data_IF_659890841605
#
_entry.id   IF_659890841605
#
_cell.length_a   1.000
_cell.length_b   1.000
_cell.length_c   1.000
_cell.angle_alpha   90.00
_cell.angle_beta   90.00
_cell.angle_gamma   90.00
#
_symmetry.space_group_name_H-M   'P 1'
#
loop_
_entity.id
_entity.type
_entity.pdbx_description
1 polymer ?
#
# COMPACT_ATOMS: atom_id res chain seq x y z
N UNK A 1 -41.21 33.98 16.88
CA UNK A 1 -39.95 34.74 16.84
C UNK A 1 -39.14 33.42 16.19
N UNK A 2 -38.30 34.37 15.07
CA UNK A 2 -37.53 33.67 14.52
C UNK A 2 -36.11 33.55 14.83
N UNK A 3 -35.28 32.91 15.78
CA UNK A 3 -34.29 33.49 16.50
C UNK A 3 -33.03 32.56 15.27
N UNK A 4 -32.58 33.69 14.50
CA UNK A 4 -31.75 33.52 13.68
C UNK A 4 -30.30 33.24 14.28
N UNK A 5 -29.30 32.04 14.12
CA UNK A 5 -28.31 31.81 14.47
C UNK A 5 -27.12 33.10 14.05
N UNK A 6 -26.65 33.61 14.77
CA UNK A 6 -24.95 34.47 14.41
C UNK A 6 -24.56 34.07 13.63
N UNK A 7 -23.61 35.19 12.80
CA UNK A 7 -22.62 34.70 11.29
C UNK A 7 -21.64 33.79 12.18
N UNK A 8 -21.47 34.52 13.60
CA UNK A 8 -20.01 33.78 14.42
C UNK A 8 -20.13 32.02 14.36
N UNK A 9 -21.40 31.65 14.92
CA UNK A 9 -21.54 30.33 15.04
C UNK A 9 -21.54 29.44 13.97
N UNK A 10 -22.29 30.52 12.34
CA UNK A 10 -21.81 29.33 10.89
C UNK A 10 -20.74 29.22 10.89
N UNK A 11 -19.77 30.43 10.99
CA UNK A 11 -18.17 30.32 11.07
C UNK A 11 -17.72 29.08 11.76
N UNK A 12 -18.19 29.02 12.91
CA UNK A 12 -17.51 28.35 13.68
C UNK A 12 -18.04 26.65 13.81
N UNK A 13 -19.13 26.43 12.94
CA UNK A 13 -19.60 25.02 12.90
C UNK A 13 -18.99 24.77 11.83
N UNK A 14 -18.67 25.66 10.75
CA UNK A 14 -17.54 25.20 9.08
C UNK A 14 -16.26 24.93 9.43
N UNK A 15 -15.77 25.84 10.81
CA UNK A 15 -14.60 25.55 11.26
C UNK A 15 -14.21 24.12 11.84
N UNK A 16 -15.33 23.45 12.57
CA UNK A 16 -15.43 22.50 13.08
C UNK A 16 -15.50 21.05 12.32
N UNK A 17 -16.81 21.38 11.28
CA UNK A 17 -16.68 20.43 10.29
C UNK A 17 -15.44 20.51 9.11
N UNK A 18 -14.70 21.53 9.01
CA UNK A 18 -13.30 21.53 8.27
C UNK A 18 -12.22 20.91 8.75
N UNK A 19 -12.05 20.73 10.67
CA UNK A 19 -11.46 20.32 11.17
C UNK A 19 -11.62 18.87 11.09
N UNK A 20 -13.20 18.19 11.29
CA UNK A 20 -13.42 16.91 11.34
C UNK A 20 -13.45 16.13 9.72
N UNK A 21 -13.08 17.42 9.38
CA UNK A 21 -12.63 16.24 7.46
C UNK A 21 -11.34 15.78 7.93
N UNK A 22 -10.56 16.13 7.91
CA UNK A 22 -9.23 15.43 8.38
C UNK A 22 -8.89 14.21 9.22
N UNK A 23 -10.04 13.06 9.24
CA UNK A 23 -9.55 11.93 9.37
C UNK A 23 -8.75 11.22 8.57
N UNK A 24 -7.93 11.81 8.59
CA UNK A 24 -6.17 10.99 7.48
C UNK A 24 -6.94 9.69 8.46
N UNK A 25 -6.70 8.61 7.13
CA UNK A 25 -6.25 7.47 7.68
C UNK A 25 -5.04 7.19 8.57
N UNK A 26 -4.66 7.34 9.96
CA UNK A 26 -3.41 7.37 11.00
C UNK A 26 -2.88 6.27 10.07
N UNK A 27 -1.55 6.61 9.67
CA UNK A 27 -0.84 5.51 9.09
C UNK A 27 -0.11 4.50 10.51
N UNK A 28 0.07 3.19 10.51
CA UNK A 28 0.51 2.50 11.56
C UNK A 28 1.87 1.89 11.15
N UNK A 29 2.21 2.15 12.63
CA UNK A 29 4.07 2.14 12.69
C UNK A 29 4.53 0.18 12.55
N UNK A 30 3.52 -0.62 11.86
CA UNK A 30 3.68 -1.72 11.53
C UNK A 30 5.20 -1.88 11.23
N UNK A 31 5.57 -3.07 12.05
CA UNK A 31 6.99 -3.68 11.24
C UNK A 31 6.81 -4.51 10.33
N UNK A 32 7.23 -4.66 8.96
CA UNK A 32 7.58 -5.37 7.98
C UNK A 32 8.57 -6.44 8.29
N UNK A 33 7.61 -7.75 8.45
CA UNK A 33 8.72 -8.85 8.85
C UNK A 33 9.67 -9.21 8.14
N UNK A 34 8.63 -9.27 6.37
CA UNK A 34 9.35 -9.58 4.68
C UNK A 34 8.92 -9.35 4.05
N UNK A 35 9.33 -9.40 3.08
CA UNK A 35 8.71 -8.94 1.23
C UNK A 35 8.64 -10.51 0.75
N UNK A 36 7.23 -10.70 0.48
CA UNK A 36 7.06 -12.10 -0.31
C UNK A 36 7.45 -11.47 -1.40
N UNK A 37 6.91 -10.68 -2.40
CA UNK A 37 7.32 -10.60 -4.04
C UNK A 37 7.46 -8.79 -3.82
N UNK A 38 7.79 -8.39 -5.29
CA UNK A 38 7.61 -7.02 -5.68
C UNK A 38 6.77 -6.05 -5.19
N UNK A 39 5.42 -6.74 -5.30
CA UNK A 39 4.41 -5.57 -4.79
C UNK A 39 3.81 -6.32 -3.48
N UNK A 40 4.10 -7.25 -2.81
CA UNK A 40 3.49 -7.78 -1.16
C UNK A 40 4.68 -8.34 -0.44
N UNK A 41 4.31 -7.63 0.80
CA UNK A 41 5.13 -7.23 1.96
C UNK A 41 4.22 -8.55 2.89
N UNK A 42 4.68 -9.02 4.16
CA UNK A 42 4.11 -9.23 5.14
C UNK A 42 4.54 -8.32 6.65
N UNK A 43 3.27 -8.10 7.24
CA UNK A 43 3.58 -6.85 7.85
C UNK A 43 3.15 -7.55 9.93
N UNK A 44 3.85 -7.16 10.73
CA UNK A 44 3.47 -7.69 12.05
C UNK A 44 1.68 -7.11 12.13
N UNK A 45 1.25 -7.91 12.33
CA UNK A 45 -0.37 -7.37 12.98
C UNK A 45 -1.17 -7.64 14.36
N UNK A 46 -0.41 -6.79 15.46
CA UNK A 46 -0.74 -7.03 16.56
C UNK A 46 -1.85 -7.11 17.56
N UNK A 47 -2.67 -6.58 16.54
CA UNK A 47 -3.61 -6.16 16.92
C UNK A 47 -5.07 -7.39 16.51
N UNK A 48 -4.33 -8.04 15.77
CA UNK A 48 -5.37 -9.29 15.88
C UNK A 48 -5.10 -10.51 16.97
N UNK A 49 -6.39 -10.92 17.80
CA UNK A 49 -6.29 -11.78 18.74
C UNK A 49 -5.11 -12.51 19.12
N UNK A 50 -4.27 -13.23 19.97
CA UNK A 50 -2.99 -14.13 19.76
C UNK A 50 -3.07 -15.32 19.36
N UNK A 51 -4.85 -15.77 19.46
CA UNK A 51 -4.99 -17.18 18.71
C UNK A 51 -4.87 -16.76 17.51
N UNK A 52 -4.47 -15.73 16.69
CA UNK A 52 -4.64 -16.00 15.14
C UNK A 52 -3.14 -15.76 15.35
N UNK A 53 -2.43 -16.03 13.72
CA UNK A 53 -1.23 -15.52 13.35
C UNK A 53 -1.42 -14.00 13.20
N UNK A 54 -0.50 -13.81 14.32
CA UNK A 54 -0.22 -11.92 14.35
C UNK A 54 0.64 -10.85 13.15
N UNK A 55 0.31 -12.15 11.58
CA UNK A 55 1.10 -11.83 10.76
C UNK A 55 0.15 -11.56 9.82
N UNK A 56 0.08 -10.58 8.81
CA UNK A 56 -0.85 -9.67 7.64
C UNK A 56 -0.06 -9.68 6.05
N UNK A 57 0.00 -10.10 5.31
CA UNK A 57 0.02 -9.89 3.94
C UNK A 57 -0.47 -8.35 3.40
N UNK A 58 -0.03 -7.08 2.87
CA UNK A 58 -0.35 -6.45 2.27
C UNK A 58 0.10 -6.08 0.65
N UNK A 59 -0.48 -6.20 -0.15
CA UNK A 59 -0.05 -5.82 -1.42
C UNK A 59 0.22 -4.43 -1.98
N UNK A 60 0.63 -3.78 -1.94
CA UNK A 60 0.96 -2.46 -2.71
C UNK A 60 -0.15 -2.10 -3.34
N UNK A 61 -1.07 -1.15 -2.88
CA UNK A 61 -1.66 -0.39 -4.06
C UNK A 61 -1.46 0.19 -4.99
N UNK A 62 -1.65 0.31 -6.30
CA UNK A 62 -1.97 0.50 -7.93
C UNK A 62 -0.86 -0.07 -8.34
N UNK A 63 -0.29 -0.91 -7.77
CA UNK A 63 1.05 -1.32 -8.71
C UNK A 63 0.78 -2.89 -9.48
N UNK A 64 1.30 -3.38 -10.14
CA UNK A 64 1.51 -4.91 -10.87
C UNK A 64 3.03 -5.15 -11.23
N UNK A 65 3.90 -5.93 -10.39
CA UNK A 65 5.04 -6.69 -10.79
C UNK A 65 4.87 -7.70 -11.79
N UNK A 66 6.36 -7.79 -11.92
CA UNK A 66 6.31 -9.12 -12.48
C UNK A 66 5.85 -10.25 -12.22
N UNK A 67 5.18 -11.57 -12.22
CA UNK A 67 5.04 -12.85 -11.72
C UNK A 67 6.38 -13.96 -11.20
N UNK A 68 6.18 -14.05 -10.35
CA UNK A 68 7.50 -15.61 -10.07
C UNK A 68 6.82 -16.46 -10.45
N UNK A 69 7.67 -17.60 -11.10
CA UNK A 69 7.55 -18.98 -10.65
C UNK A 69 6.57 -19.50 -11.44
N UNK A 70 5.43 -20.39 -11.40
CA UNK A 70 4.43 -21.14 -11.79
C UNK A 70 3.31 -20.23 -13.24
N UNK A 71 3.37 -18.46 -12.48
CA UNK A 71 2.62 -17.57 -12.53
C UNK A 71 3.41 -16.68 -13.59
N UNK A 72 4.53 -16.95 -13.91
CA UNK A 72 5.33 -16.39 -14.79
C UNK A 72 4.94 -16.71 -16.34
N UNK A 73 4.63 -15.81 -17.31
CA UNK A 73 4.41 -15.83 -18.39
C UNK A 73 5.39 -16.65 -19.29
N UNK A 74 6.38 -15.90 -18.80
CA UNK A 74 7.95 -16.35 -19.38
C UNK A 74 9.40 -16.67 -18.53
N UNK A 75 10.68 -16.84 -18.75
CA UNK A 75 11.64 -16.80 -18.11
C UNK A 75 12.02 -15.59 -17.98
N UNK A 76 11.65 -14.24 -19.01
CA UNK A 76 11.89 -13.18 -18.70
C UNK A 76 11.45 -12.65 -17.73
N UNK A 77 10.37 -13.13 -17.39
CA UNK A 77 9.21 -12.18 -16.16
C UNK A 77 9.71 -12.64 -14.79
N UNK A 78 10.00 -14.21 -14.96
CA UNK A 78 10.49 -14.66 -13.96
C UNK A 78 11.81 -13.92 -13.09
N UNK A 79 12.62 -13.52 -13.56
CA UNK A 79 13.99 -12.87 -13.79
C UNK A 79 13.53 -11.67 -13.10
N UNK A 80 12.47 -10.45 -14.13
CA UNK A 80 12.01 -9.35 -13.93
C UNK A 80 11.68 -9.28 -12.14
N UNK A 81 10.56 -10.28 -11.97
CA UNK A 81 9.91 -10.74 -10.55
C UNK A 81 11.20 -10.62 -9.18
N UNK A 82 12.13 -11.40 -9.66
CA UNK A 82 13.08 -11.64 -8.62
C UNK A 82 14.27 -10.38 -8.18
N UNK A 83 13.85 -9.18 -9.30
CA UNK A 83 14.52 -7.80 -9.35
C UNK A 83 13.88 -7.21 -8.45
N UNK A 84 12.66 -7.21 -9.22
CA UNK A 84 11.48 -6.16 -8.51
C UNK A 84 11.35 -6.88 -7.09
N UNK A 85 11.31 -7.85 -6.44
CA UNK A 85 11.58 -8.18 -4.92
C UNK A 85 12.56 -7.64 -4.73
N UNK A 86 14.15 -7.77 -5.00
CA UNK A 86 15.08 -7.21 -4.01
C UNK A 86 15.27 -5.91 -4.63
N UNK A 87 14.24 -5.02 -5.14
CA UNK A 87 14.49 -3.82 -4.98
C UNK A 87 13.45 -3.41 -4.17
N UNK A 88 12.79 -3.91 -3.99
CA UNK A 88 11.51 -4.00 -2.71
C UNK A 88 12.03 -4.06 -1.18
N UNK A 89 13.27 -5.01 -1.29
CA UNK A 89 13.37 -5.77 -0.30
C UNK A 89 15.00 -4.42 0.18
N UNK A 90 15.68 -4.15 -0.45
CA UNK A 90 16.39 -2.82 -0.77
C UNK A 90 16.13 -1.50 -0.05
N UNK A 91 14.95 -0.90 -0.65
CA UNK A 91 14.14 0.12 -0.19
C UNK A 91 13.75 -0.02 1.18
N UNK A 92 13.10 -1.48 1.20
CA UNK A 92 12.54 -1.21 2.46
C UNK A 92 13.12 -0.95 3.84
N UNK A 93 14.65 -1.77 3.72
CA UNK A 93 15.83 -2.39 4.52
C UNK A 93 16.44 -1.08 4.81
N UNK A 94 16.56 -0.26 3.79
CA UNK A 94 17.09 0.89 3.35
C UNK A 94 16.42 2.10 4.30
N UNK A 95 15.20 2.14 4.46
CA UNK A 95 14.23 3.02 5.14
C UNK A 95 14.65 3.09 6.30
N UNK A 96 14.29 4.79 6.82
CA UNK A 96 14.59 5.38 8.16
C UNK A 96 13.23 5.13 8.69
N UNK A 97 12.09 5.45 8.03
CA UNK A 97 11.39 5.41 8.58
C UNK A 97 10.24 4.61 7.48
N UNK A 98 9.11 3.98 8.00
CA UNK A 98 8.12 3.29 7.13
C UNK A 98 6.47 3.38 8.14
N UNK A 99 6.08 3.47 7.03
CA UNK A 99 4.71 4.07 7.15
C UNK A 99 3.49 3.18 6.74
N UNK A 100 2.72 2.46 6.96
CA UNK A 100 1.69 1.72 6.66
C UNK A 100 0.20 2.11 6.38
N UNK A 101 -0.58 2.80 5.18
CA UNK A 101 -1.66 3.28 5.25
C UNK A 101 -2.71 1.55 4.70
N UNK A 102 -3.69 1.27 5.59
CA UNK A 102 -4.52 -0.18 5.40
C UNK A 102 -5.38 0.88 4.08
N UNK A 103 -5.71 0.30 2.76
CA UNK A 103 -6.92 0.86 2.18
C UNK A 103 -8.27 -0.03 2.46
N UNK A 104 -7.74 -1.31 2.39
CA UNK A 104 -9.12 -2.36 2.99
C UNK A 104 -8.53 -3.49 2.20
N UNK A 105 -9.77 -4.43 1.98
CA UNK A 105 -9.14 -5.76 1.84
C UNK A 105 -9.00 -6.38 0.51
N UNK A 106 -8.24 -7.05 -0.03
CA UNK A 106 -7.68 -7.49 -1.50
C UNK A 106 -8.86 -8.13 -2.35
N UNK A 107 -9.93 -8.18 -3.24
CA UNK A 107 -10.69 -8.86 -3.54
C UNK A 107 -10.87 -10.52 -3.55
N UNK A 108 -9.68 -11.04 -3.20
CA UNK A 108 -9.23 -12.40 -3.18
C UNK A 108 -9.63 -12.64 -1.51
N UNK A 109 -9.79 -11.93 -0.34
CA UNK A 109 -9.05 -11.66 0.89
C UNK A 109 -8.03 -12.66 1.02
N UNK A 110 -7.34 -12.71 2.29
CA UNK A 110 -6.07 -12.90 3.15
C UNK A 110 -5.21 -12.24 3.10
N UNK A 111 -5.59 -10.72 2.22
CA UNK A 111 -5.11 -9.82 2.34
C UNK A 111 -5.15 -8.22 1.92
N UNK A 112 -4.64 -7.71 2.77
CA UNK A 112 -5.22 -6.23 2.25
C UNK A 112 -4.50 -5.31 1.45
N UNK A 113 -5.10 -4.42 1.17
CA UNK A 113 -4.06 -3.39 0.14
C UNK A 113 -3.98 -2.21 0.92
N UNK A 114 -2.58 -1.79 0.22
CA UNK A 114 -2.41 -0.24 1.37
C UNK A 114 -1.21 -0.10 0.87
N UNK A 115 -0.85 1.49 0.79
CA UNK A 115 0.50 1.98 0.84
C UNK A 115 1.56 1.73 1.90
N UNK A 116 2.78 1.53 1.22
CA UNK A 116 3.79 1.87 2.00
C UNK A 116 4.60 2.90 1.43
N UNK A 117 4.58 3.94 2.93
CA UNK A 117 5.60 5.01 2.75
C UNK A 117 6.97 4.81 2.97
N UNK A 118 8.24 5.15 2.38
CA UNK A 118 9.11 5.24 3.24
C UNK A 118 10.16 6.59 2.54
N UNK A 119 10.35 6.94 4.00
CA UNK A 119 11.01 8.09 4.26
C UNK A 119 10.20 9.26 3.45
N UNK A 120 8.94 8.91 3.88
CA UNK A 120 8.13 10.40 2.90
C UNK A 120 7.41 9.73 1.25
N UNK A 121 7.95 9.08 0.55
CA UNK A 121 7.81 8.65 -0.73
C UNK A 121 7.16 7.37 -0.75
N UNK A 122 6.23 7.22 -1.34
CA UNK A 122 5.36 6.39 -1.74
C UNK A 122 6.18 5.05 -2.18
N UNK A 123 6.37 3.67 -1.98
CA UNK A 123 7.09 2.65 -2.44
C UNK A 123 6.23 2.65 -3.89
N UNK A 124 5.14 2.95 -4.07
CA UNK A 124 4.43 2.09 -5.26
C UNK A 124 4.95 3.40 -6.34
N UNK A 125 5.62 4.29 -5.98
CA UNK A 125 6.02 5.75 -6.93
C UNK A 125 7.78 4.97 -7.25
N UNK A 126 8.21 4.93 -6.22
CA UNK A 126 9.55 4.06 -6.55
C UNK A 126 10.20 3.26 -7.68
N UNK A 127 8.97 2.02 -7.30
CA UNK A 127 8.68 1.07 -8.01
C UNK A 127 8.38 1.58 -9.50
N UNK A 128 7.81 1.97 -9.74
CA UNK A 128 7.02 2.43 -11.18
C UNK A 128 8.47 3.33 -12.04
N UNK A 129 8.87 4.32 -11.14
CA UNK A 129 9.86 5.26 -11.58
C UNK A 129 11.37 4.23 -11.97
N UNK A 130 11.52 3.37 -11.72
CA UNK A 130 12.53 2.74 -11.64
C UNK A 130 12.33 1.27 -12.58
N UNK A 131 11.20 1.38 -12.87
CA UNK A 131 10.72 -0.07 -14.02
C UNK A 131 10.30 -1.23 -13.25
N UNK A 132 10.70 -1.21 -12.29
CA UNK A 132 9.95 -2.72 -11.36
C UNK A 132 8.45 -2.96 -11.46
N UNK A 133 7.76 -1.80 -11.71
CA UNK A 133 6.75 -2.16 -11.70
C UNK A 133 5.52 -1.44 -12.66
N UNK A 134 4.29 -1.53 -13.20
CA UNK A 134 3.64 -0.51 -13.33
C UNK A 134 2.47 -0.24 -12.72
N UNK A 135 1.34 0.86 -13.31
CA UNK A 135 0.54 1.17 -12.84
C UNK A 135 -0.62 -0.07 -12.96
N UNK A 136 -1.72 -0.32 -11.84
CA UNK A 136 -2.52 -1.31 -11.61
C UNK A 136 -3.46 -1.09 -11.03
N UNK A 137 -4.65 -1.08 -10.94
CA UNK A 137 -5.44 -0.60 -9.80
C UNK A 137 -6.53 -1.61 -9.93
N UNK A 138 -6.45 -2.72 -10.14
CA UNK A 138 -7.07 -3.89 -10.08
C UNK A 138 -8.02 -4.48 -11.51
N UNK A 139 -8.23 -3.25 -12.27
CA UNK A 139 -8.98 -3.63 -13.40
C UNK A 139 -8.39 -3.55 -14.53
N UNK A 140 -8.89 -3.94 -15.42
CA UNK A 140 -8.47 -4.67 -17.13
C UNK A 140 -7.68 -5.55 -16.93
N UNK A 141 -6.33 -5.70 -17.99
CA UNK A 141 -5.52 -6.58 -18.41
C UNK A 141 -3.91 -6.35 -17.57
N UNK A 142 -3.57 -7.01 -17.22
CA UNK A 142 -1.76 -6.47 -16.55
C UNK A 142 -1.16 -6.83 -17.75
N UNK A 143 -0.07 -6.09 -16.85
CA UNK A 143 1.03 -5.24 -18.62
C UNK A 143 1.71 -7.09 -18.82
N UNK A 144 2.31 -6.71 -19.95
CA UNK A 144 2.86 -8.13 -20.44
C UNK A 144 4.28 -7.41 -20.12
N UNK A 145 5.05 -8.19 -19.58
CA UNK A 145 6.58 -8.42 -18.87
C UNK A 145 7.38 -8.81 -19.95
N UNK A 146 7.15 -9.90 -20.45
CA UNK A 146 7.74 -10.92 -21.73
C UNK A 146 8.58 -10.25 -22.89
N UNK A 147 7.49 -9.24 -23.52
CA UNK A 147 8.11 -8.47 -24.26
C UNK A 147 9.28 -7.23 -23.94
N UNK A 148 10.32 -6.86 -24.89
CA UNK A 148 10.99 -5.75 -24.55
C UNK A 148 10.32 -4.34 -24.21
#
# INVERSE_FOLDING_TARGET
MRQTLPLWMFLLILYIIYLASEVRANPYDFQILRVIDGDTVEFEADFLPGALKQKMSLRIYGVDTPEKGPRAKCPNENLKSLQAKLFTEQEIYGAMSIKIYIKGWDKYGGRVLGDVILDGENLSTRLIRNGYAREYYGEGSKSDWCTK
#
